data_IF_425934835488
#
_entry.id   IF_425934835488
#
_cell.length_a   1.000
_cell.length_b   1.000
_cell.length_c   1.000
_cell.angle_alpha   90.00
_cell.angle_beta   90.00
_cell.angle_gamma   90.00
#
_symmetry.space_group_name_H-M   'P 1'
#
loop_
_entity.id
_entity.type
_entity.pdbx_description
1 polymer ?
#
# COMPACT_ATOMS: atom_id res chain seq x y z
N UNK A 1 -47.12 26.61 48.31
CA UNK A 1 -47.41 26.08 47.04
C UNK A 1 -47.55 26.85 46.14
N UNK A 2 -46.88 27.82 45.96
CA UNK A 2 -46.27 27.37 44.45
C UNK A 2 -44.74 27.61 44.33
N UNK A 3 -44.08 27.70 43.43
CA UNK A 3 -42.30 27.81 43.47
C UNK A 3 -41.61 28.38 42.23
N UNK A 4 -41.73 29.09 42.26
CA UNK A 4 -41.07 30.17 41.11
C UNK A 4 -39.95 29.80 40.59
N UNK A 5 -39.77 28.57 39.49
CA UNK A 5 -38.95 27.67 38.86
C UNK A 5 -38.47 28.99 37.85
N UNK A 6 -37.21 29.85 38.15
CA UNK A 6 -36.26 30.01 36.99
C UNK A 6 -35.55 28.85 36.09
N UNK A 7 -36.49 28.54 34.99
CA UNK A 7 -35.84 28.19 33.88
C UNK A 7 -34.57 28.20 33.30
N UNK A 8 -33.15 28.26 34.04
CA UNK A 8 -32.43 28.50 32.47
C UNK A 8 -32.25 27.70 31.20
N UNK A 9 -32.56 28.71 30.38
CA UNK A 9 -32.33 27.95 28.99
C UNK A 9 -31.02 28.09 28.26
N UNK A 10 -30.39 27.32 28.35
CA UNK A 10 -29.42 26.79 27.87
C UNK A 10 -29.32 26.42 26.68
N UNK A 11 -28.93 27.28 25.84
CA UNK A 11 -29.05 27.18 24.34
C UNK A 11 -27.58 27.84 23.32
N UNK A 12 -26.68 27.16 23.67
CA UNK A 12 -25.90 26.81 23.49
C UNK A 12 -25.54 26.76 21.57
N UNK A 13 -25.29 27.96 20.72
CA UNK A 13 -24.68 27.10 19.17
C UNK A 13 -23.02 27.82 19.41
N UNK A 14 -21.83 27.47 19.94
CA UNK A 14 -20.76 27.43 20.14
C UNK A 14 -19.84 27.49 19.19
N UNK A 15 -20.49 27.03 17.74
CA UNK A 15 -20.10 26.86 16.58
C UNK A 15 -19.93 28.25 15.52
N UNK A 16 -20.61 29.30 16.32
CA UNK A 16 -20.89 30.22 14.80
C UNK A 16 -20.15 31.31 15.16
N UNK A 17 -18.93 31.26 16.13
CA UNK A 17 -18.84 32.52 17.08
C UNK A 17 -17.32 32.69 16.17
N UNK A 18 -16.86 31.70 15.25
CA UNK A 18 -15.35 32.02 14.60
C UNK A 18 -15.05 32.38 13.35
N UNK A 19 -16.31 32.64 12.62
CA UNK A 19 -16.62 33.31 11.05
C UNK A 19 -17.34 34.84 11.28
N UNK A 20 -16.68 35.80 12.23
CA UNK A 20 -18.00 37.03 12.01
C UNK A 20 -17.29 38.31 10.89
N UNK A 21 -16.35 37.88 9.77
CA UNK A 21 -16.37 38.85 8.80
C UNK A 21 -16.06 38.21 7.44
N UNK A 22 -16.33 37.25 6.73
CA UNK A 22 -16.33 36.90 5.57
C UNK A 22 -17.04 37.61 5.25
N UNK A 23 -16.81 38.67 4.24
CA UNK A 23 -18.08 39.14 3.33
C UNK A 23 -18.36 38.30 2.32
N UNK A 24 -19.53 37.61 2.78
CA UNK A 24 -20.68 36.84 2.09
C UNK A 24 -20.36 37.47 0.86
N UNK A 25 -21.10 38.34 0.41
CA UNK A 25 -20.97 39.04 -0.76
C UNK A 25 -19.71 39.27 -1.65
N UNK A 26 -18.67 38.94 -1.31
CA UNK A 26 -17.61 38.81 -1.96
C UNK A 26 -17.29 36.93 -2.18
N UNK A 27 -18.30 36.29 -1.47
CA UNK A 27 -17.74 34.91 -1.69
C UNK A 27 -18.73 34.57 -2.54
N UNK A 28 -19.82 35.14 -2.98
CA UNK A 28 -20.78 34.83 -4.01
C UNK A 28 -20.68 36.07 -5.36
N UNK A 29 -19.77 36.25 -5.41
CA UNK A 29 -18.98 37.17 -6.55
C UNK A 29 -17.93 36.23 -7.70
N UNK A 30 -18.11 36.66 -8.68
CA UNK A 30 -17.56 35.63 -9.77
C UNK A 30 -16.30 35.21 -9.45
N UNK A 31 -15.87 36.20 -9.13
CA UNK A 31 -14.00 36.25 -8.79
C UNK A 31 -14.10 35.26 -7.42
N UNK A 32 -14.94 35.63 -6.55
CA UNK A 32 -15.13 34.76 -5.05
C UNK A 32 -15.25 33.19 -5.59
N UNK A 33 -16.63 32.71 -5.90
CA UNK A 33 -16.86 31.48 -6.59
C UNK A 33 -15.58 30.77 -7.62
N UNK A 34 -14.98 31.55 -8.58
CA UNK A 34 -13.62 31.17 -9.13
C UNK A 34 -12.67 30.98 -8.34
N UNK A 35 -11.97 31.79 -7.15
CA UNK A 35 -11.04 30.79 -5.89
C UNK A 35 -11.85 29.76 -4.97
N UNK A 36 -13.30 30.08 -4.89
CA UNK A 36 -13.55 28.46 -4.22
C UNK A 36 -13.54 27.45 -4.45
N UNK A 37 -13.64 27.54 -6.44
CA UNK A 37 -13.74 26.68 -7.34
C UNK A 37 -12.23 25.65 -7.16
N UNK A 38 -11.25 26.73 -7.35
CA UNK A 38 -9.59 26.58 -6.97
C UNK A 38 -9.35 25.65 -5.74
N UNK A 39 -9.84 26.50 -4.56
CA UNK A 39 -9.76 25.88 -3.43
C UNK A 39 -10.70 24.39 -3.20
N UNK A 40 -11.55 24.27 -3.48
CA UNK A 40 -12.23 23.05 -3.90
C UNK A 40 -11.47 21.97 -4.63
N UNK A 41 -10.87 22.39 -5.62
CA UNK A 41 -10.29 21.20 -6.70
C UNK A 41 -8.90 20.93 -5.85
N UNK A 42 -8.18 21.82 -5.29
CA UNK A 42 -7.24 21.37 -4.64
C UNK A 42 -7.12 20.63 -3.48
N UNK A 43 -7.90 20.66 -2.53
CA UNK A 43 -8.46 19.89 -1.27
C UNK A 43 -8.90 18.90 -2.48
N UNK A 44 -9.85 18.51 -3.09
CA UNK A 44 -10.02 17.02 -3.79
C UNK A 44 -8.84 16.45 -4.15
N UNK A 45 -8.01 17.41 -4.90
CA UNK A 45 -6.28 16.63 -5.26
C UNK A 45 -5.89 15.98 -4.31
N UNK A 46 -5.37 16.37 -3.67
CA UNK A 46 -4.57 16.36 -1.93
C UNK A 46 -5.70 15.56 -1.62
N UNK A 47 -6.48 14.85 -1.16
CA UNK A 47 -7.05 13.97 -1.06
C UNK A 47 -7.12 12.76 -1.63
N UNK A 48 -7.01 12.76 -2.54
CA UNK A 48 -7.11 12.18 -4.08
C UNK A 48 -5.65 11.03 -4.17
N UNK A 49 -4.43 12.21 -3.85
CA UNK A 49 -3.37 11.78 -4.08
C UNK A 49 -2.63 11.07 -2.60
N UNK A 50 -2.95 11.57 -1.55
CA UNK A 50 -2.98 10.96 -0.46
C UNK A 50 -3.81 9.90 -0.01
N UNK A 51 -4.09 9.88 -0.60
CA UNK A 51 -5.43 8.22 -0.30
C UNK A 51 -4.88 6.81 -1.64
N UNK A 52 -4.03 7.50 -2.37
CA UNK A 52 -3.03 6.47 -3.32
C UNK A 52 -2.85 5.11 -2.74
N UNK A 53 -3.49 4.08 -3.39
CA UNK A 53 -3.04 2.60 -3.23
C UNK A 53 -1.40 2.56 -3.22
N UNK A 54 -0.83 1.62 -2.54
CA UNK A 54 1.24 1.80 -2.60
C UNK A 54 0.72 0.21 -2.33
N UNK A 55 1.98 -0.23 -3.25
CA UNK A 55 2.35 -1.39 -3.25
C UNK A 55 4.02 -1.57 -3.41
N UNK A 56 4.39 -2.16 -2.44
CA UNK A 56 6.14 -2.33 -2.25
C UNK A 56 6.20 -3.82 -2.69
N UNK A 57 7.78 -4.17 -3.39
CA UNK A 57 7.94 -5.01 -3.78
C UNK A 57 9.16 -5.60 -2.96
N UNK A 58 9.13 -6.96 -2.30
CA UNK A 58 9.96 -7.33 -1.67
C UNK A 58 10.48 -8.52 -2.36
N UNK A 59 12.12 -8.55 -2.69
CA UNK A 59 12.27 -10.03 -3.40
C UNK A 59 12.74 -10.96 -2.15
N UNK A 60 12.80 -12.38 -2.43
CA UNK A 60 13.09 -13.67 -1.51
C UNK A 60 14.10 -14.39 -2.26
N UNK A 61 14.96 -14.70 -1.32
CA UNK A 61 15.28 -15.85 -1.53
C UNK A 61 14.69 -17.33 -2.12
N UNK A 62 13.48 -17.43 -1.25
CA UNK A 62 12.77 -18.64 -1.22
C UNK A 62 11.38 -18.27 -1.21
N UNK A 63 10.28 -18.43 -2.17
CA UNK A 63 9.12 -18.38 -1.58
C UNK A 63 8.44 -18.69 -0.74
N UNK A 64 8.26 -19.77 -1.16
CA UNK A 64 7.79 -21.12 -0.06
C UNK A 64 7.90 -20.50 1.29
N UNK A 65 9.38 -20.61 2.01
CA UNK A 65 9.63 -19.88 2.83
C UNK A 65 8.92 -18.67 3.39
N UNK A 66 8.92 -17.56 2.25
CA UNK A 66 8.75 -16.12 2.57
C UNK A 66 6.67 -16.31 2.77
N UNK A 67 6.33 -17.26 1.97
CA UNK A 67 4.45 -17.89 2.84
C UNK A 67 4.52 -18.17 3.95
N UNK A 68 5.45 -18.83 4.10
CA UNK A 68 5.15 -19.33 5.45
C UNK A 68 5.24 -18.59 6.62
N UNK A 69 6.18 -17.26 5.97
CA UNK A 69 6.75 -16.37 7.27
C UNK A 69 5.61 -15.32 7.02
N UNK A 70 5.14 -14.45 6.07
CA UNK A 70 4.31 -13.26 5.70
C UNK A 70 2.74 -13.61 6.17
N UNK A 71 2.20 -15.13 5.60
CA UNK A 71 1.29 -15.76 5.72
C UNK A 71 0.97 -16.28 7.47
N UNK A 72 1.58 -17.47 7.37
CA UNK A 72 1.91 -18.32 8.68
C UNK A 72 2.48 -17.22 9.99
N UNK A 73 3.65 -16.88 9.96
CA UNK A 73 3.99 -15.76 11.21
C UNK A 73 3.65 -14.43 11.46
N UNK A 74 3.25 -13.73 10.69
CA UNK A 74 2.79 -12.18 10.09
C UNK A 74 1.41 -12.30 9.68
N UNK A 75 0.82 -13.48 9.37
CA UNK A 75 -0.63 -13.50 10.04
C UNK A 75 -0.71 -12.52 8.53
N UNK A 76 -0.04 -12.27 8.00
CA UNK A 76 -0.82 -11.34 6.71
C UNK A 76 -1.96 -12.06 5.85
N UNK A 77 -3.39 -10.80 5.51
CA UNK A 77 -4.39 -11.68 4.70
C UNK A 77 -3.41 -11.49 3.24
N UNK A 78 -4.09 -12.93 2.70
CA UNK A 78 -3.85 -12.66 1.27
C UNK A 78 -4.32 -11.81 0.38
N UNK A 79 -4.07 -11.33 -0.69
CA UNK A 79 -4.36 -10.07 -1.00
C UNK A 79 -4.93 -10.85 -2.64
N UNK A 80 -6.49 -11.51 -3.16
CA UNK A 80 -7.14 -11.78 -4.28
C UNK A 80 -6.32 -11.12 -5.31
N UNK A 81 -6.21 -9.62 -5.18
CA UNK A 81 -6.26 -8.72 -6.49
C UNK A 81 -5.29 -8.27 -6.17
N UNK A 82 -4.12 -7.84 -6.70
CA UNK A 82 -3.55 -7.12 -7.20
C UNK A 82 -3.84 -5.73 -7.57
N UNK A 83 -3.38 -4.63 -6.79
CA UNK A 83 -3.74 -3.39 -6.92
C UNK A 83 -3.08 -2.83 -7.83
N UNK A 84 -1.83 -3.48 -8.55
CA UNK A 84 -1.49 -2.92 -9.50
C UNK A 84 -1.82 -2.67 -11.03
N UNK A 85 -2.97 -3.80 -10.92
CA UNK A 85 -3.41 -4.28 -12.19
C UNK A 85 -5.07 -2.79 -13.11
N UNK A 86 -4.62 -1.85 -11.87
CA UNK A 86 -4.86 -0.44 -12.64
C UNK A 86 -4.26 0.45 -13.20
N UNK A 87 -2.98 -0.16 -13.32
CA UNK A 87 -1.91 0.63 -14.50
C UNK A 87 -0.98 -0.54 -15.00
N UNK A 88 -1.79 -1.59 -16.13
CA UNK A 88 -1.16 -1.76 -16.70
C UNK A 88 -0.43 -0.99 -18.31
N UNK A 89 0.22 -0.46 -18.06
CA UNK A 89 1.43 -0.42 -18.87
C UNK A 89 2.18 -0.94 -20.08
N UNK A 90 2.64 -2.48 -19.15
CA UNK A 90 3.03 -3.24 -20.19
C UNK A 90 2.68 -4.09 -21.56
N UNK A 91 1.72 -4.11 -20.87
CA UNK A 91 0.54 -4.65 -22.28
C UNK A 91 0.34 -3.92 -23.45
N UNK A 92 0.64 -2.56 -23.58
CA UNK A 92 0.39 -1.71 -24.35
C UNK A 92 1.90 -1.61 -25.25
N UNK A 93 2.96 -1.48 -24.43
CA UNK A 93 4.39 -1.09 -25.10
C UNK A 93 5.16 -2.24 -25.82
N UNK A 94 4.18 -3.69 -25.63
CA UNK A 94 5.14 -4.78 -25.58
C UNK A 94 4.21 -5.31 -27.40
N UNK A 95 2.59 -4.42 -27.85
CA UNK A 95 2.19 -5.25 -28.74
C UNK A 95 1.96 -4.06 -29.70
N UNK A 96 2.42 -2.76 -29.63
CA UNK A 96 1.99 -2.02 -30.48
C UNK A 96 2.34 -2.08 -32.29
N UNK A 97 2.87 -2.96 -32.16
CA UNK A 97 3.34 -3.61 -33.91
C UNK A 97 1.91 -4.77 -34.41
N UNK A 98 1.15 -5.01 -33.61
CA UNK A 98 0.54 -6.31 -34.27
C UNK A 98 -1.45 -5.90 -34.12
N UNK A 99 -1.28 -5.25 -35.44
CA UNK A 99 -3.55 -5.50 -35.27
C UNK A 99 -3.74 -6.47 -35.36
N UNK A 100 -5.00 -6.67 -34.10
CA UNK A 100 -5.44 -7.94 -33.66
C UNK A 100 -6.01 -8.28 -34.93
N UNK A 101 -6.19 -7.87 -35.96
CA UNK A 101 -7.13 -8.77 -37.12
C UNK A 101 -5.90 -9.34 -37.85
N UNK A 102 -4.97 -9.56 -37.87
CA UNK A 102 -3.81 -10.24 -38.52
C UNK A 102 -3.25 -11.71 -37.80
N UNK A 103 -3.54 -11.47 -36.82
CA UNK A 103 -3.10 -12.68 -36.06
C UNK A 103 -3.96 -14.16 -35.95
N UNK A 104 -5.27 -13.93 -36.81
CA UNK A 104 -5.91 -14.69 -36.63
C UNK A 104 -5.70 -16.19 -37.91
N UNK A 105 -4.73 -16.35 -38.30
CA UNK A 105 -4.16 -17.10 -39.15
C UNK A 105 -3.34 -18.63 -38.68
N UNK A 106 -2.99 -18.66 -37.85
CA UNK A 106 -2.21 -19.45 -37.04
C UNK A 106 -2.77 -20.26 -36.09
N UNK A 107 -2.79 -21.61 -35.93
CA UNK A 107 -3.76 -22.83 -35.07
C UNK A 107 -5.31 -22.47 -34.68
N UNK A 108 -6.11 -22.98 -35.29
CA UNK A 108 -7.23 -23.96 -35.51
C UNK A 108 -6.61 -24.65 -34.28
N UNK A 109 -7.49 -24.99 -32.83
CA UNK A 109 -7.22 -26.28 -32.87
C UNK A 109 -6.35 -26.50 -32.00
N UNK A 110 -6.34 -26.05 -30.19
CA UNK A 110 -5.74 -25.70 -29.26
C UNK A 110 -6.47 -25.32 -28.29
N UNK A 111 -6.82 -25.68 -27.15
CA UNK A 111 -6.95 -24.50 -26.03
C UNK A 111 -6.04 -24.78 -25.31
N UNK A 112 -5.35 -23.55 -25.84
CA UNK A 112 -4.00 -23.28 -24.58
C UNK A 112 -4.93 -22.81 -23.67
N UNK A 113 -5.39 -24.01 -22.66
CA UNK A 113 -5.13 -23.53 -21.21
C UNK A 113 -3.48 -22.82 -21.08
N UNK A 114 -3.76 -21.25 -21.36
CA UNK A 114 -2.59 -20.67 -21.20
C UNK A 114 -2.60 -20.25 -19.48
N UNK A 115 -2.13 -21.55 -19.09
CA UNK A 115 -1.62 -21.69 -17.31
C UNK A 115 -1.32 -20.07 -16.69
N UNK A 116 -2.18 -19.26 -15.99
CA UNK A 116 -1.63 -18.70 -15.05
C UNK A 116 -0.46 -18.96 -14.39
N UNK A 117 0.88 -18.85 -15.29
CA UNK A 117 2.39 -19.58 -15.44
C UNK A 117 3.29 -18.52 -15.19
N UNK A 118 2.43 -17.11 -14.78
CA UNK A 118 3.74 -16.02 -14.84
C UNK A 118 3.50 -14.96 -13.95
N UNK A 119 2.57 -15.55 -13.33
CA UNK A 119 3.09 -14.78 -11.49
C UNK A 119 3.73 -15.03 -10.73
N UNK A 120 4.49 -15.81 -10.11
CA UNK A 120 5.35 -16.41 -9.44
C UNK A 120 5.74 -15.84 -8.15
N UNK A 121 4.50 -14.73 -7.67
CA UNK A 121 4.96 -13.58 -6.67
C UNK A 121 3.46 -13.66 -5.72
N UNK A 122 3.63 -13.58 -4.27
CA UNK A 122 2.71 -13.80 -3.78
C UNK A 122 2.14 -12.25 -3.16
N UNK A 123 0.50 -12.40 -3.08
CA UNK A 123 0.27 -10.80 -2.83
C UNK A 123 -0.21 -10.78 -1.51
N UNK A 124 -0.03 -9.89 -0.26
CA UNK A 124 -0.34 -9.79 0.65
C UNK A 124 -0.91 -8.19 1.17
N UNK A 125 -1.93 -8.19 1.92
CA UNK A 125 -2.41 -6.81 2.26
C UNK A 125 -1.68 -6.40 3.53
N UNK A 126 -0.79 -5.22 3.82
CA UNK A 126 -0.28 -4.97 4.60
C UNK A 126 -0.86 -3.66 5.66
N UNK A 127 -1.55 -2.96 4.94
CA UNK A 127 -2.53 -1.95 5.23
C UNK A 127 -3.78 -1.90 4.55
N UNK A 128 -4.79 -0.94 4.88
CA UNK A 128 -5.77 -1.03 4.05
C UNK A 128 -5.42 -0.43 2.78
N UNK A 129 -4.01 0.84 2.59
CA UNK A 129 -4.18 0.92 0.73
C UNK A 129 -2.60 0.86 0.69
N UNK A 130 -2.14 -0.58 1.23
CA UNK A 130 -0.97 -1.31 1.38
C UNK A 130 -0.80 -2.56 1.06
N UNK A 131 -0.54 -2.54 -0.42
CA UNK A 131 -0.20 -4.18 -0.01
C UNK A 131 1.08 -4.40 -0.42
N UNK A 132 1.99 -5.34 -0.36
CA UNK A 132 2.87 -6.20 -0.44
C UNK A 132 3.24 -7.12 -1.18
N UNK A 133 4.16 -7.50 -2.52
CA UNK A 133 4.33 -7.98 -3.32
C UNK A 133 5.94 -8.38 -3.19
N UNK A 134 5.67 -10.10 -3.22
CA UNK A 134 6.45 -10.95 -2.96
C UNK A 134 7.13 -11.51 -3.76
N UNK A 135 8.27 -11.35 -4.84
CA UNK A 135 8.74 -11.87 -5.78
C UNK A 135 9.96 -12.77 -5.02
N UNK A 136 10.13 -14.12 -6.04
CA UNK A 136 11.88 -14.70 -6.02
C UNK A 136 12.73 -13.47 -7.08
N UNK A 137 14.11 -13.50 -6.25
CA UNK A 137 15.46 -12.94 -7.28
C UNK A 137 16.53 -12.18 -5.92
N UNK A 138 15.68 -12.82 -4.93
CA UNK A 138 16.93 -12.27 -4.13
C UNK A 138 18.18 -13.31 -4.06
N UNK A 139 19.12 -13.28 -3.86
CA UNK A 139 20.41 -14.15 -3.42
C UNK A 139 20.23 -14.31 -1.71
N UNK A 140 20.92 -15.45 -1.59
CA UNK A 140 21.30 -15.98 0.00
C UNK A 140 22.01 -14.87 0.53
N UNK A 141 21.86 -14.44 1.74
CA UNK A 141 22.35 -13.31 2.45
C UNK A 141 23.72 -14.09 2.95
N UNK A 142 24.21 -13.32 3.69
CA UNK A 142 25.46 -13.60 4.78
C UNK A 142 25.50 -15.44 5.41
N UNK A 143 26.29 -16.32 5.80
CA UNK A 143 26.26 -17.06 6.02
C UNK A 143 24.98 -18.25 5.58
N UNK A 144 24.96 -18.34 3.97
CA UNK A 144 23.60 -18.69 3.21
C UNK A 144 21.70 -18.88 3.93
N UNK A 145 22.24 -17.34 4.91
CA UNK A 145 20.66 -16.97 5.36
C UNK A 145 19.98 -16.78 3.86
N UNK A 146 18.51 -17.16 4.41
CA UNK A 146 17.61 -16.78 4.02
C UNK A 146 17.13 -15.61 3.59
N UNK A 147 17.37 -14.52 2.80
CA UNK A 147 17.40 -13.35 2.65
C UNK A 147 16.31 -12.48 1.90
N UNK A 148 15.00 -11.56 2.52
CA UNK A 148 14.53 -10.52 1.91
C UNK A 148 14.37 -9.29 1.78
N UNK A 149 14.85 -9.06 0.67
CA UNK A 149 15.19 -7.52 -0.14
C UNK A 149 14.19 -6.54 -0.37
N UNK A 150 13.81 -5.15 0.45
CA UNK A 150 12.90 -4.04 -0.05
C UNK A 150 14.14 -2.45 -0.77
N UNK A 151 13.45 -2.46 -1.66
CA UNK A 151 14.01 -0.89 -2.13
C UNK A 151 13.70 0.24 -1.28
N UNK A 152 12.45 -0.25 -0.67
CA UNK A 152 12.15 1.17 -0.04
C UNK A 152 12.09 1.00 1.39
N UNK A 153 12.49 1.99 2.21
CA UNK A 153 12.98 1.96 3.34
C UNK A 153 11.92 1.70 4.49
N UNK A 154 10.42 2.29 3.92
CA UNK A 154 8.89 2.48 4.22
C UNK A 154 8.42 0.65 4.42
N UNK A 155 8.68 -0.09 3.19
CA UNK A 155 8.31 -0.99 3.47
C UNK A 155 8.81 -1.80 4.37
N UNK A 156 10.10 -1.70 4.53
CA UNK A 156 10.61 -2.79 5.96
C UNK A 156 10.45 -2.14 7.10
N UNK A 157 10.45 -0.92 7.60
CA UNK A 157 9.71 -0.39 8.37
C UNK A 157 8.45 -0.85 8.60
N UNK A 158 7.67 -0.99 7.75
CA UNK A 158 5.79 -1.00 8.21
C UNK A 158 6.10 -3.14 8.77
N UNK A 159 7.13 -3.77 7.46
CA UNK A 159 7.35 -5.24 8.04
C UNK A 159 7.54 -5.31 9.41
N UNK A 160 9.00 -4.27 9.74
CA UNK A 160 9.67 -4.63 11.27
C UNK A 160 8.57 -4.27 12.34
N UNK A 161 7.60 -3.08 11.73
CA UNK A 161 6.09 -2.69 13.15
C UNK A 161 5.05 -4.15 13.13
N UNK A 162 5.37 -4.62 11.77
CA UNK A 162 4.37 -5.78 12.24
C UNK A 162 5.08 -7.32 12.98
N UNK A 163 6.72 -6.97 12.29
CA UNK A 163 7.19 -8.43 13.52
C UNK A 163 7.15 -8.10 15.04
N UNK A 164 7.14 -7.02 15.42
CA UNK A 164 6.74 -6.26 16.68
C UNK A 164 5.82 -6.32 17.30
N UNK A 165 4.37 -6.18 16.37
CA UNK A 165 3.42 -5.91 17.06
C UNK A 165 2.96 -7.95 17.37
N UNK A 166 3.68 -8.74 16.32
CA UNK A 166 3.56 -10.25 16.90
C UNK A 166 4.45 -10.92 17.34
N UNK A 167 4.91 -10.39 18.12
CA UNK A 167 5.84 -10.29 19.39
C UNK A 167 6.96 -11.84 18.46
N UNK A 168 7.48 -11.40 17.43
CA UNK A 168 8.54 -12.25 16.96
C UNK A 168 10.10 -11.50 16.89
N UNK A 169 10.29 -12.83 17.10
CA UNK A 169 12.22 -12.19 17.67
C UNK A 169 12.76 -11.79 17.19
N UNK A 170 13.34 -10.63 17.01
CA UNK A 170 13.71 -9.87 15.96
C UNK A 170 15.20 -9.20 16.39
N UNK A 171 16.13 -8.81 15.81
CA UNK A 171 17.65 -8.26 15.92
C UNK A 171 17.62 -6.90 15.15
N UNK A 172 17.56 -5.90 15.26
CA UNK A 172 18.38 -4.62 14.56
C UNK A 172 19.89 -4.76 14.94
N UNK A 173 20.33 -4.47 13.30
CA UNK A 173 21.85 -4.54 12.96
C UNK A 173 22.27 -3.01 12.73
N UNK A 174 21.44 -2.13 11.57
CA UNK A 174 21.42 -1.14 11.20
C UNK A 174 20.25 -0.50 10.77
N UNK A 175 20.28 0.58 11.23
CA UNK A 175 18.74 1.59 10.56
C UNK A 175 18.99 2.19 9.19
N UNK A 176 19.86 2.72 8.78
CA UNK A 176 20.00 3.26 7.44
C UNK A 176 21.35 2.35 7.03
N UNK A 177 21.49 2.20 5.49
CA UNK A 177 20.03 1.15 5.20
C UNK A 177 19.72 0.19 6.50
N UNK A 178 18.29 0.04 6.39
CA UNK A 178 17.60 -0.25 7.42
C UNK A 178 17.95 -2.37 7.05
N UNK A 179 18.53 -2.75 8.29
CA UNK A 179 18.69 -4.07 8.11
C UNK A 179 18.80 -4.85 9.92
N UNK A 180 17.70 -5.59 9.51
CA UNK A 180 17.13 -6.51 10.78
C UNK A 180 16.80 -8.09 10.50
N UNK A 181 16.98 -8.66 11.69
CA UNK A 181 17.20 -10.07 11.64
C UNK A 181 15.64 -10.62 12.27
N UNK A 182 15.29 -11.86 11.49
CA UNK A 182 13.90 -12.65 12.34
C UNK A 182 14.01 -13.69 12.46
N UNK A 183 13.74 -13.90 13.40
CA UNK A 183 13.93 -15.60 13.59
C UNK A 183 12.45 -16.56 13.40
N UNK A 184 12.24 -17.03 12.73
CA UNK A 184 11.15 -17.80 11.96
C UNK A 184 10.25 -18.72 13.67
N UNK A 185 9.54 -19.85 13.08
CA UNK A 185 9.02 -20.66 14.20
C UNK A 185 10.32 -21.65 14.33
N UNK A 186 10.59 -22.05 12.92
CA UNK A 186 11.64 -23.52 13.20
C UNK A 186 13.10 -23.09 13.42
N UNK A 187 12.81 -21.18 14.18
CA UNK A 187 14.48 -20.86 14.62
C UNK A 187 15.52 -20.79 13.35
N UNK A 188 15.07 -20.69 12.21
CA UNK A 188 15.85 -19.91 10.94
C UNK A 188 15.85 -18.89 11.13
N UNK A 189 16.81 -18.49 10.46
CA UNK A 189 17.53 -16.42 10.44
C UNK A 189 16.81 -16.54 9.18
N UNK A 190 16.00 -15.18 9.04
CA UNK A 190 15.29 -14.41 7.72
C UNK A 190 16.46 -12.77 8.04
N UNK A 191 17.17 -12.70 7.38
CA UNK A 191 17.77 -11.35 6.86
C UNK A 191 16.77 -10.41 6.07
N UNK A 192 16.08 -9.10 6.90
CA UNK A 192 15.20 -8.32 5.72
C UNK A 192 16.50 -7.19 5.81
N UNK A 193 16.75 -7.44 3.96
CA UNK A 193 17.80 -5.61 3.90
C UNK A 193 17.41 -4.64 3.11
N UNK A 194 17.21 -3.62 3.17
CA UNK A 194 17.03 -2.25 2.50
C UNK A 194 18.13 -2.46 1.81
N UNK A 195 18.33 -2.06 0.27
CA UNK A 195 18.98 -1.69 -0.46
C UNK A 195 19.15 -0.45 -0.66
N UNK A 196 20.74 0.05 -0.57
CA UNK A 196 21.04 1.47 -0.57
C UNK A 196 21.61 1.23 -2.10
N UNK A 197 20.94 2.54 -2.61
CA UNK A 197 21.39 3.18 -3.88
C UNK A 197 22.84 3.45 -3.85
#
# INVERSE_FOLDING_TARGET
MVIADRVISLTSPLFGAFLPSLPLDSLMSTQGIMVLLLVAYAGAMWMFLTSAPKVYTVMVSDLEMARQFYEGLLGLPVADVPLHYYYNYEQTLGTASIDPLYGSTASLGRPVNQSYQTSEGLWYQLKKNTQLHIISGASLGQKSRQRHVCFDHDCLEQVLMRVQSYGVKYKIRRDKPLNFLVKDLDGRVIEMAEVSN
#
